data_IF_828105390080
#
_entry.id   IF_828105390080
#
_cell.length_a   1.000
_cell.length_b   1.000
_cell.length_c   1.000
_cell.angle_alpha   90.00
_cell.angle_beta   90.00
_cell.angle_gamma   90.00
#
_symmetry.space_group_name_H-M   'P 1'
#
loop_
_entity.id
_entity.type
_entity.pdbx_description
1 polymer ?
#
# COMPACT_ATOMS: atom_id res chain seq x y z
N UNK A 1 3.10 27.18 -9.26
CA UNK A 1 4.26 26.76 -8.55
C UNK A 1 3.62 25.27 -7.97
N UNK A 2 3.40 24.29 -8.68
CA UNK A 2 2.56 23.07 -8.73
C UNK A 2 3.95 22.29 -7.61
N UNK A 3 2.82 22.32 -6.03
CA UNK A 3 3.59 21.52 -5.15
C UNK A 3 3.69 20.10 -5.56
N UNK A 4 4.87 19.20 -6.57
CA UNK A 4 4.86 17.90 -6.61
C UNK A 4 4.41 17.39 -5.09
N UNK A 5 4.03 17.32 -4.37
CA UNK A 5 4.32 16.26 -2.81
C UNK A 5 4.55 15.02 -3.54
N UNK A 6 5.52 14.35 -3.32
CA UNK A 6 5.66 12.74 -3.54
C UNK A 6 4.92 11.59 -2.83
N UNK A 7 4.21 11.46 -3.50
CA UNK A 7 2.68 10.19 -2.78
C UNK A 7 3.12 9.45 -1.89
N UNK A 8 4.56 9.23 -1.50
CA UNK A 8 5.04 8.64 -0.31
C UNK A 8 5.03 9.27 1.07
N UNK A 9 5.19 10.41 0.71
CA UNK A 9 5.37 11.43 1.48
C UNK A 9 4.29 11.85 2.42
N UNK A 10 2.98 11.57 2.46
CA UNK A 10 1.66 11.69 2.73
C UNK A 10 1.45 10.31 3.29
N UNK A 11 1.62 9.37 2.78
CA UNK A 11 1.24 8.13 3.82
C UNK A 11 2.18 7.83 4.92
N UNK A 12 3.23 8.24 5.05
CA UNK A 12 3.93 8.22 6.47
C UNK A 12 3.58 9.07 7.44
N UNK A 13 2.80 9.55 7.37
CA UNK A 13 2.62 10.80 8.14
C UNK A 13 0.52 10.48 8.71
N UNK A 14 -0.01 9.52 7.55
CA UNK A 14 -0.84 9.10 7.90
C UNK A 14 -1.15 7.98 8.76
N UNK A 15 0.28 6.99 9.21
CA UNK A 15 -0.15 6.26 10.39
C UNK A 15 0.03 6.68 11.58
N UNK A 16 1.31 8.07 11.58
CA UNK A 16 1.36 8.65 13.28
C UNK A 16 0.35 9.48 13.19
N UNK A 17 -0.57 10.18 12.09
CA UNK A 17 -1.86 10.29 12.88
C UNK A 17 -3.38 9.68 13.40
N UNK A 18 -3.13 8.40 12.47
CA UNK A 18 -4.15 7.85 12.79
C UNK A 18 -3.66 7.30 14.62
N UNK A 19 -2.68 6.88 14.64
CA UNK A 19 -2.27 6.53 16.38
C UNK A 19 -3.07 7.64 17.41
N UNK A 20 -2.16 8.81 16.75
CA UNK A 20 -2.57 10.07 17.62
C UNK A 20 -4.07 10.36 17.65
N UNK A 21 -4.77 10.33 16.67
CA UNK A 21 -6.53 10.74 16.82
C UNK A 21 -6.98 8.97 17.37
N UNK A 22 -6.27 8.39 17.57
CA UNK A 22 -7.18 6.67 18.15
C UNK A 22 -6.87 7.15 20.02
N UNK A 23 -5.72 7.54 20.33
CA UNK A 23 -4.73 7.69 21.63
C UNK A 23 -5.88 9.07 22.36
N UNK A 24 -6.55 10.06 21.46
CA UNK A 24 -7.21 10.92 21.85
C UNK A 24 -8.40 10.29 22.22
N UNK A 25 -9.37 9.49 21.29
CA UNK A 25 -10.49 8.59 21.12
C UNK A 25 -10.37 7.26 22.34
N UNK A 26 -9.30 6.75 22.56
CA UNK A 26 -9.47 5.66 23.25
C UNK A 26 -8.30 5.44 24.55
N UNK A 27 -7.64 6.36 24.71
CA UNK A 27 -6.65 6.48 25.72
C UNK A 27 -5.06 6.06 25.49
N UNK A 28 -3.79 6.95 26.33
CA UNK A 28 -2.95 6.11 25.73
C UNK A 28 -2.45 4.63 25.56
N UNK A 29 -1.99 4.09 24.47
CA UNK A 29 -1.69 2.95 24.90
C UNK A 29 -3.05 2.26 23.60
N UNK A 30 -3.73 2.16 24.05
CA UNK A 30 -4.93 1.93 23.35
C UNK A 30 -4.96 2.02 21.24
N UNK A 31 -4.04 3.25 21.16
CA UNK A 31 -3.89 3.62 19.46
C UNK A 31 -3.36 2.60 18.59
N UNK A 32 -2.06 2.65 19.19
CA UNK A 32 -1.13 1.24 18.53
C UNK A 32 -1.60 0.30 18.05
N UNK A 33 -2.14 -0.76 18.91
CA UNK A 33 -3.08 -1.78 18.69
C UNK A 33 -4.29 -1.77 17.44
N UNK A 34 -5.01 -0.91 18.31
CA UNK A 34 -5.74 -0.14 16.88
C UNK A 34 -5.98 0.30 15.39
N UNK A 35 -4.75 1.02 15.61
CA UNK A 35 -4.40 1.29 14.23
C UNK A 35 -3.12 0.36 12.90
N UNK A 36 -2.79 -1.09 13.79
CA UNK A 36 -2.02 -1.90 13.73
C UNK A 36 -3.21 -2.77 13.16
N UNK A 37 -4.49 -2.52 13.62
CA UNK A 37 -5.58 -3.45 13.26
C UNK A 37 -6.50 -2.86 12.14
N UNK A 38 -6.31 -1.67 11.70
CA UNK A 38 -7.20 -0.66 10.99
C UNK A 38 -6.05 -0.85 9.47
N UNK A 39 -5.14 -0.48 9.59
CA UNK A 39 -3.82 -0.93 8.46
C UNK A 39 -3.67 -1.98 7.92
N UNK A 40 -4.15 -3.31 8.88
CA UNK A 40 -4.04 -4.50 8.58
C UNK A 40 -5.34 -5.00 8.07
N UNK A 41 -6.76 -4.67 8.04
CA UNK A 41 -7.91 -4.77 7.29
C UNK A 41 -7.89 -3.86 6.10
N UNK A 42 -7.35 -2.44 5.91
CA UNK A 42 -7.53 -1.54 4.80
C UNK A 42 -5.56 -1.52 3.97
N UNK A 43 -5.42 -3.10 4.13
CA UNK A 43 -3.76 -3.29 3.91
C UNK A 43 -3.51 -2.62 2.01
N UNK A 44 -4.51 -3.22 1.23
CA UNK A 44 -4.14 -2.79 -0.02
C UNK A 44 -4.86 -1.47 -0.36
N UNK A 45 -5.41 -0.79 0.18
CA UNK A 45 -5.82 0.54 -0.06
C UNK A 45 -4.65 1.32 0.20
N UNK A 46 -4.01 1.63 1.71
CA UNK A 46 -2.97 1.90 2.07
C UNK A 46 -1.66 2.20 1.62
N UNK A 47 -1.66 1.00 0.82
CA UNK A 47 -0.14 0.29 -0.10
C UNK A 47 -0.17 0.97 -1.46
N UNK A 48 -1.49 0.81 -2.12
CA UNK A 48 -1.90 1.50 -3.15
C UNK A 48 -1.68 3.14 -2.97
N UNK A 49 -2.37 3.72 -2.20
CA UNK A 49 -1.90 4.96 -1.88
C UNK A 49 -0.55 5.75 -1.54
N UNK A 50 0.31 4.68 -0.98
CA UNK A 50 2.03 4.97 -0.44
C UNK A 50 2.53 4.75 -1.47
N UNK A 51 2.33 4.16 -2.64
CA UNK A 51 2.87 3.76 -4.16
C UNK A 51 3.47 5.37 -4.18
N UNK A 52 4.88 5.09 -4.81
CA UNK A 52 5.86 6.10 -5.59
C UNK A 52 6.45 5.68 -7.04
N UNK A 53 6.04 4.07 -7.32
CA UNK A 53 5.80 3.99 -8.83
C UNK A 53 4.74 2.34 -8.81
N UNK A 54 4.45 2.44 -9.87
CA UNK A 54 3.92 0.82 -10.25
C UNK A 54 4.45 0.51 -11.64
N UNK A 55 4.00 -0.69 -11.66
CA UNK A 55 4.14 -1.81 -13.32
C UNK A 55 3.04 -2.38 -13.60
N UNK A 56 2.35 -2.46 -14.98
CA UNK A 56 1.15 -3.36 -15.35
C UNK A 56 2.12 -4.64 -15.10
N UNK A 57 1.32 -5.50 -14.76
CA UNK A 57 1.79 -7.24 -15.29
C UNK A 57 1.01 -8.08 -15.47
N UNK A 58 -0.39 -7.76 -16.31
CA UNK A 58 -1.29 -7.91 -17.00
C UNK A 58 -2.91 -7.95 -16.41
N UNK A 59 -3.56 -9.01 -16.81
CA UNK A 59 -4.83 -8.91 -16.34
C UNK A 59 -4.79 -10.38 -14.74
N UNK A 60 -5.31 -10.03 -14.49
CA UNK A 60 -5.56 -11.14 -13.14
C UNK A 60 -6.89 -11.49 -13.68
N UNK A 61 -6.98 -13.17 -13.89
CA UNK A 61 -7.80 -13.67 -14.26
C UNK A 61 -8.32 -14.75 -12.87
N UNK A 62 -9.18 -14.08 -12.61
CA UNK A 62 -10.12 -14.48 -10.96
C UNK A 62 -10.71 -15.95 -11.98
N UNK A 63 -10.55 -17.12 -10.73
CA UNK A 63 -11.47 -18.30 -10.84
C UNK A 63 -13.42 -18.74 -11.16
N UNK A 64 -13.57 -17.55 -10.96
CA UNK A 64 -15.39 -17.29 -11.14
C UNK A 64 -15.11 -16.31 -12.52
N UNK A 65 -15.81 -16.58 -13.88
CA UNK A 65 -16.04 -16.60 -14.59
C UNK A 65 -17.15 -14.73 -15.07
N UNK A 66 -17.12 -14.41 -14.04
CA UNK A 66 -18.70 -13.35 -13.88
C UNK A 66 -18.04 -11.95 -13.19
N UNK A 67 -16.70 -11.87 -12.60
CA UNK A 67 -16.56 -10.60 -11.82
C UNK A 67 -15.65 -9.77 -12.00
N UNK A 68 -15.69 -9.27 -13.07
CA UNK A 68 -14.66 -7.48 -13.47
C UNK A 68 -13.46 -7.95 -13.79
N UNK A 69 -13.17 -6.95 -14.57
CA UNK A 69 -11.69 -6.91 -15.57
C UNK A 69 -10.81 -6.54 -14.50
N UNK A 70 -10.32 -7.16 -13.83
CA UNK A 70 -9.29 -6.59 -12.67
C UNK A 70 -7.95 -6.90 -13.22
N UNK A 71 -6.96 -6.03 -12.76
CA UNK A 71 -5.30 -6.38 -13.27
C UNK A 71 -4.60 -6.65 -12.37
N UNK A 72 -3.22 -7.09 -12.29
CA UNK A 72 -2.26 -7.04 -11.24
C UNK A 72 -1.10 -6.26 -11.71
N UNK A 73 -0.81 -5.23 -10.51
CA UNK A 73 -0.11 -4.07 -11.00
C UNK A 73 1.47 -4.31 -9.71
N UNK A 74 2.59 -4.46 -10.29
CA UNK A 74 3.54 -4.52 -9.09
C UNK A 74 3.57 -3.01 -9.02
N UNK A 75 3.71 -2.65 -7.32
CA UNK A 75 3.98 -1.81 -6.33
C UNK A 75 5.51 -1.66 -5.77
N UNK A 76 5.65 -0.38 -5.51
CA UNK A 76 6.62 0.28 -4.68
C UNK A 76 6.92 1.19 -3.99
N UNK A 77 6.75 1.49 -3.27
CA UNK A 77 6.49 3.08 -1.86
C UNK A 77 7.12 2.82 -0.41
N UNK A 78 6.72 3.61 0.18
CA UNK A 78 7.32 3.73 1.66
C UNK A 78 6.04 4.07 2.50
N UNK A 79 5.72 3.29 3.49
CA UNK A 79 4.69 3.32 4.58
C UNK A 79 5.66 2.87 5.73
N UNK A 80 5.31 3.57 6.95
CA UNK A 80 5.84 3.89 8.61
C UNK A 80 7.48 3.31 8.26
N UNK A 81 7.68 4.33 7.42
CA UNK A 81 9.53 4.45 7.12
C UNK A 81 9.83 3.47 6.67
N UNK A 82 9.59 2.36 6.48
CA UNK A 82 9.74 1.66 5.78
C UNK A 82 9.78 1.10 3.73
N UNK A 83 10.53 0.83 3.28
CA UNK A 83 10.38 0.68 2.11
C UNK A 83 9.41 -1.03 1.65
N UNK A 84 8.51 -1.06 0.84
CA UNK A 84 7.61 -2.02 0.55
C UNK A 84 7.55 -2.10 -0.64
N UNK A 85 7.74 -3.41 -1.48
CA UNK A 85 7.17 -4.00 -3.05
C UNK A 85 5.74 -5.03 -2.47
N UNK A 86 5.02 -4.68 -3.23
CA UNK A 86 3.81 -5.74 -3.33
C UNK A 86 3.10 -6.02 -4.96
N UNK A 87 2.43 -6.77 -5.53
CA UNK A 87 1.67 -6.65 -6.88
C UNK A 87 -0.44 -6.35 -6.18
N UNK A 88 -0.55 -5.14 -6.67
CA UNK A 88 -1.84 -4.91 -6.43
C UNK A 88 -2.75 -6.05 -7.47
N UNK A 89 -4.21 -5.98 -6.74
CA UNK A 89 -5.08 -6.54 -7.77
C UNK A 89 -6.06 -5.26 -7.72
N UNK A 90 -6.42 -4.91 -8.96
CA UNK A 90 -6.77 -3.68 -8.93
C UNK A 90 -8.00 -3.29 -10.12
N UNK A 91 -8.98 -3.19 -10.00
CA UNK A 91 -10.26 -2.70 -10.92
C UNK A 91 -10.09 -1.62 -11.46
N UNK A 92 -10.61 -1.79 -12.73
CA UNK A 92 -10.79 -0.60 -13.97
C UNK A 92 -10.93 1.22 -13.30
N UNK A 93 -11.70 0.96 -12.55
CA UNK A 93 -11.51 2.71 -12.02
C UNK A 93 -10.38 2.61 -11.02
N UNK A 94 -9.34 1.70 -10.83
CA UNK A 94 -8.05 2.52 -10.52
C UNK A 94 -8.16 2.46 -8.93
N UNK A 95 -9.19 1.02 -8.07
CA UNK A 95 -9.27 0.90 -6.66
C UNK A 95 -8.72 -0.89 -6.24
N UNK A 96 -7.47 -0.37 -5.29
CA UNK A 96 -7.35 -1.70 -4.80
C UNK A 96 -8.10 -2.92 -4.29
N UNK A 97 -8.56 -3.17 -4.84
CA UNK A 97 -9.37 -4.42 -4.40
C UNK A 97 -8.66 -5.88 -3.64
N UNK A 98 -7.29 -5.60 -3.61
CA UNK A 98 -6.70 -7.01 -2.98
C UNK A 98 -4.86 -6.74 -3.10
N UNK A 99 -4.30 -7.85 -2.66
CA UNK A 99 -3.05 -7.44 -2.86
C UNK A 99 -2.11 -9.09 -2.83
N UNK A 100 -1.16 -9.01 -3.21
CA UNK A 100 -0.07 -10.22 -3.00
C UNK A 100 1.24 -9.84 -3.09
N UNK A 101 2.15 -11.11 -2.26
CA UNK A 101 3.49 -11.19 -2.25
C UNK A 101 4.78 -9.89 -2.02
N UNK A 102 3.50 -8.98 -0.71
CA UNK A 102 3.93 -8.20 -0.44
C UNK A 102 5.43 -8.45 0.65
N UNK A 103 6.45 -7.60 0.34
CA UNK A 103 7.54 -7.44 1.40
C UNK A 103 7.94 -6.52 1.75
N UNK A 104 8.63 -5.97 2.94
CA UNK A 104 8.98 -4.54 3.11
C UNK A 104 10.99 -4.59 3.21
N UNK A 105 11.27 -3.77 3.33
CA UNK A 105 12.85 -3.92 3.06
C UNK A 105 12.93 -2.30 3.84
N UNK A 106 13.90 -2.28 4.42
CA UNK A 106 14.83 -1.49 5.44
C UNK A 106 15.44 -0.06 4.24
N UNK A 107 16.09 -0.58 3.32
CA UNK A 107 16.91 -0.13 2.23
C UNK A 107 15.91 -0.38 0.63
N UNK A 108 16.02 1.16 0.42
CA UNK A 108 15.91 1.71 -1.42
C UNK A 108 16.20 0.90 -2.25
N UNK A 109 17.61 0.68 -2.21
CA UNK A 109 18.19 -0.08 -3.39
C UNK A 109 17.72 -1.88 -3.01
N UNK A 110 17.67 -2.23 -2.14
CA UNK A 110 16.77 -3.72 -2.33
C UNK A 110 15.73 -3.61 -2.62
N UNK A 111 14.60 -2.76 -2.44
CA UNK A 111 13.09 -2.49 -2.83
C UNK A 111 12.85 -2.36 -3.67
N UNK A 112 13.88 -1.51 -4.92
CA UNK A 112 14.25 -1.67 -6.09
C UNK A 112 14.42 -2.64 -6.75
N UNK A 113 15.62 -3.43 -6.40
CA UNK A 113 15.77 -4.63 -7.14
C UNK A 113 14.59 -5.70 -7.39
N UNK A 114 13.69 -5.75 -5.95
CA UNK A 114 12.50 -6.75 -5.70
C UNK A 114 11.63 -6.79 -6.88
N UNK A 115 11.45 -4.74 -6.72
CA UNK A 115 10.32 -4.72 -7.75
C UNK A 115 10.39 -4.80 -9.31
N UNK A 116 11.95 -4.64 -9.72
CA UNK A 116 12.42 -5.19 -10.92
C UNK A 116 11.92 -6.30 -11.29
N UNK A 117 12.29 -7.64 -10.72
CA UNK A 117 11.68 -8.67 -10.42
C UNK A 117 10.59 -9.48 -10.18
N UNK A 118 9.74 -8.56 -10.00
CA UNK A 118 8.37 -8.69 -9.63
C UNK A 118 7.59 -8.99 -10.91
N UNK A 119 6.28 -10.56 -11.05
CA UNK A 119 5.93 -10.71 -12.55
C UNK A 119 4.73 -11.15 -11.95
#
# INVERSE_FOLDING_TARGET
MTMFQPIGAASDRVVATLVAGLEIEFGRGAGEALAQRFLEAEESDFLWDARLSERWLGAYQAQDEEGFELDRVAIIGRLDGRWFVAVSIVDGDGNAQGLMGRRSFGSELRAREAFAATH
#
